data_IF_356798058120
#
_entry.id   IF_356798058120
#
_cell.length_a   1.000
_cell.length_b   1.000
_cell.length_c   1.000
_cell.angle_alpha   90.00
_cell.angle_beta   90.00
_cell.angle_gamma   90.00
#
_symmetry.space_group_name_H-M   'P 1'
#
loop_
_entity.id
_entity.type
_entity.pdbx_description
1 polymer ?
#
# COMPACT_ATOMS: atom_id res chain seq x y z
N UNK A 1 -14.48 5.26 -8.56
CA UNK A 1 -13.98 3.98 -8.74
C UNK A 1 -14.74 3.10 -7.32
N UNK A 2 -15.11 1.85 -7.35
CA UNK A 2 -15.44 1.24 -6.32
C UNK A 2 -14.09 0.66 -5.67
N UNK A 3 -12.87 0.29 -6.12
CA UNK A 3 -12.28 -0.35 -5.19
C UNK A 3 -10.76 0.17 -5.48
N UNK A 4 -9.56 0.47 -4.94
CA UNK A 4 -8.15 0.83 -5.05
C UNK A 4 -7.43 0.01 -6.26
N UNK A 5 -6.79 0.20 -7.21
CA UNK A 5 -6.48 -0.56 -8.78
C UNK A 5 -4.88 -0.90 -7.97
N UNK A 6 -4.72 -1.85 -6.59
CA UNK A 6 -3.19 -2.27 -6.44
C UNK A 6 -2.81 -3.04 -7.25
N UNK A 7 -1.52 -3.13 -7.90
CA UNK A 7 -1.17 -3.99 -9.16
C UNK A 7 -0.05 -4.96 -8.36
N UNK A 8 -0.21 -4.75 -7.28
CA UNK A 8 0.49 -6.46 -6.49
C UNK A 8 2.10 -6.48 -6.73
N UNK A 9 2.67 -5.41 -7.24
CA UNK A 9 3.86 -4.91 -7.04
C UNK A 9 4.84 -5.12 -5.91
N UNK A 10 4.35 -5.56 -5.09
CA UNK A 10 5.14 -5.56 -3.52
C UNK A 10 5.88 -4.09 -2.97
N UNK A 11 6.13 -3.14 -4.09
CA UNK A 11 6.78 -1.49 -3.75
C UNK A 11 6.34 -1.51 -2.11
N UNK A 12 4.89 -0.94 -1.74
CA UNK A 12 4.77 -0.59 -0.69
C UNK A 12 4.92 -1.67 0.50
N UNK A 13 5.12 -2.94 0.34
CA UNK A 13 5.91 -3.95 1.53
C UNK A 13 7.67 -3.69 1.64
N UNK A 14 7.76 -3.31 0.98
CA UNK A 14 9.06 -3.23 0.31
C UNK A 14 9.96 -1.67 1.13
N UNK A 15 8.45 -1.04 1.83
CA UNK A 15 9.03 0.34 1.98
C UNK A 15 7.93 1.10 3.67
N UNK A 16 8.12 -0.25 4.15
CA UNK A 16 6.86 -0.14 5.58
C UNK A 16 7.89 1.02 6.59
N UNK A 17 9.39 1.18 6.45
CA UNK A 17 10.35 1.77 7.32
C UNK A 17 9.15 3.05 7.81
N UNK A 18 9.30 3.16 8.98
CA UNK A 18 8.55 4.58 9.44
C UNK A 18 7.05 4.58 10.02
N UNK A 19 6.65 3.27 9.35
CA UNK A 19 4.92 2.87 9.92
C UNK A 19 4.90 2.42 11.08
N UNK A 20 4.73 3.57 12.39
CA UNK A 20 4.25 2.48 13.41
C UNK A 20 3.48 1.39 13.74
N UNK A 21 2.23 1.73 12.87
CA UNK A 21 1.30 0.64 13.09
C UNK A 21 1.59 -0.38 12.09
N UNK A 22 2.71 -0.93 11.38
CA UNK A 22 3.59 -1.78 10.72
C UNK A 22 5.10 -2.25 11.36
N UNK A 23 4.96 -1.99 12.65
CA UNK A 23 6.66 -1.84 13.26
C UNK A 23 6.68 -3.75 13.57
N UNK A 24 5.45 -4.00 13.93
CA UNK A 24 5.73 -5.74 14.23
C UNK A 24 6.42 -6.39 12.72
N UNK A 25 6.10 -5.76 11.98
CA UNK A 25 6.02 -6.49 10.18
C UNK A 25 7.08 -6.06 9.82
N UNK A 26 8.14 -4.76 10.48
CA UNK A 26 9.39 -4.46 10.11
C UNK A 26 10.52 -5.03 10.30
N UNK A 27 10.99 -5.26 9.00
CA UNK A 27 12.45 -6.01 9.25
C UNK A 27 13.89 -5.34 8.21
N UNK A 28 14.33 -4.23 8.36
CA UNK A 28 15.01 -2.97 7.80
C UNK A 28 14.03 -2.68 6.67
N UNK A 29 13.03 -1.87 7.22
CA UNK A 29 12.23 -1.08 5.97
C UNK A 29 11.16 -2.36 5.23
N UNK A 30 11.60 -3.34 5.38
CA UNK A 30 10.88 -4.02 4.61
C UNK A 30 9.75 -5.26 5.52
N UNK A 31 8.48 -4.98 4.96
CA UNK A 31 7.25 -6.36 5.31
C UNK A 31 7.85 -7.85 5.56
N UNK A 32 8.30 -8.37 6.39
CA UNK A 32 8.88 -9.82 7.12
C UNK A 32 7.35 -11.06 6.27
N UNK A 33 6.38 -10.34 6.23
CA UNK A 33 4.97 -10.66 5.32
C UNK A 33 5.29 -11.02 3.52
N UNK A 34 6.21 -10.41 3.03
CA UNK A 34 6.25 -10.07 1.75
C UNK A 34 7.49 -11.37 0.88
N UNK A 35 6.89 -12.36 0.22
CA UNK A 35 7.08 -13.04 -0.57
C UNK A 35 6.91 -13.11 -1.97
N UNK A 36 8.38 -13.03 -2.51
CA UNK A 36 7.53 -13.13 -4.50
C UNK A 36 6.97 -12.39 -4.55
N UNK A 37 6.66 -10.31 -4.28
CA UNK A 37 5.89 -9.70 -4.39
C UNK A 37 4.32 -9.92 -3.55
N UNK A 38 4.18 -11.38 -3.41
CA UNK A 38 3.23 -11.10 -2.65
C UNK A 38 2.95 -11.65 -1.19
N UNK A 39 1.90 -11.27 -0.49
CA UNK A 39 1.85 -10.93 0.53
C UNK A 39 1.25 -12.91 1.60
N UNK A 40 1.96 -12.87 2.45
CA UNK A 40 1.54 -14.40 2.90
C UNK A 40 0.83 -14.08 3.83
N UNK A 41 0.20 -13.37 4.13
CA UNK A 41 -1.23 -13.14 5.21
C UNK A 41 -2.03 -12.37 4.75
N UNK A 42 -2.45 -12.68 3.01
CA UNK A 42 -2.49 -11.46 2.06
C UNK A 42 -4.52 -11.22 2.37
N UNK A 43 -5.59 -12.27 3.18
CA UNK A 43 -6.64 -12.39 3.82
C UNK A 43 -6.45 -11.48 4.73
N UNK A 44 -5.52 -12.04 6.15
CA UNK A 44 -5.65 -11.54 6.91
C UNK A 44 -4.73 -9.96 7.22
N UNK A 45 -4.70 -9.41 6.41
CA UNK A 45 -3.84 -7.94 6.10
C UNK A 45 -4.00 -7.20 7.55
N UNK A 46 -2.84 -6.46 7.67
CA UNK A 46 -3.30 -5.07 8.89
C UNK A 46 -4.15 -4.03 8.29
N UNK A 47 -5.46 -3.67 9.04
CA UNK A 47 -6.29 -2.43 8.46
C UNK A 47 -5.47 -1.65 7.58
N UNK A 48 -4.07 -0.56 7.80
CA UNK A 48 -3.54 -0.04 7.39
C UNK A 48 -3.19 -0.56 5.87
N UNK A 49 -2.89 -1.95 5.34
CA UNK A 49 -2.92 -2.26 3.82
C UNK A 49 -4.07 -2.85 3.08
N UNK A 50 -4.78 -2.85 3.86
CA UNK A 50 -6.59 -2.63 3.01
C UNK A 50 -6.54 -1.50 2.62
N UNK A 51 -6.00 -1.16 1.47
CA UNK A 51 -7.16 0.40 1.20
C UNK A 51 -8.26 1.03 1.58
N UNK A 52 -9.33 0.03 1.07
CA UNK A 52 -10.74 0.52 0.73
C UNK A 52 -11.40 0.22 2.64
N UNK A 53 -11.11 -0.87 3.05
CA UNK A 53 -11.38 -0.47 4.54
C UNK A 53 -10.68 0.56 5.68
N UNK A 54 -9.26 0.42 5.38
CA UNK A 54 -8.87 1.32 6.20
C UNK A 54 -9.64 2.77 5.74
N UNK A 55 -9.69 3.22 4.50
CA UNK A 55 -10.85 4.49 4.03
C UNK A 55 -12.01 4.41 4.84
N UNK A 56 -12.86 3.42 4.87
CA UNK A 56 -13.66 3.15 5.28
C UNK A 56 -13.72 3.44 7.03
N UNK A 57 -12.99 3.03 7.24
CA UNK A 57 -12.92 2.85 8.97
C UNK A 57 -11.94 4.31 10.19
N UNK A 58 -10.98 4.64 8.77
CA UNK A 58 -9.98 5.49 9.03
C UNK A 58 -10.08 6.85 8.55
N UNK A 59 -9.84 6.81 7.21
CA UNK A 59 -9.88 8.24 6.83
C UNK A 59 -11.59 8.95 5.70
N UNK A 60 -12.21 8.08 5.91
CA UNK A 60 -13.83 8.71 5.66
C UNK A 60 -14.29 9.95 6.29
N UNK A 61 -14.12 10.34 7.62
CA UNK A 61 -14.38 11.45 8.02
C UNK A 61 -13.29 12.47 7.31
N UNK A 62 -12.17 12.11 7.04
CA UNK A 62 -11.06 13.34 6.85
C UNK A 62 -10.60 14.03 5.40
N UNK A 63 -11.62 13.16 4.56
CA UNK A 63 -11.27 13.02 3.00
C UNK A 63 -12.24 12.24 1.91
N UNK A 64 -12.37 13.04 0.69
CA UNK A 64 -13.19 11.89 -0.17
C UNK A 64 -12.26 10.51 -0.63
N UNK A 65 -12.70 10.11 -1.13
CA UNK A 65 -12.26 8.41 -1.18
C UNK A 65 -11.82 8.51 -2.86
N UNK A 66 -12.14 9.49 -3.27
CA UNK A 66 -11.40 10.07 -4.89
C UNK A 66 -10.05 10.91 -4.00
N UNK A 67 -10.14 11.51 -3.35
CA UNK A 67 -8.86 12.40 -2.80
C UNK A 67 -7.79 11.11 -2.65
N UNK A 68 -8.11 10.31 -1.24
CA UNK A 68 -7.29 9.57 -0.66
C UNK A 68 -6.83 8.40 -1.69
N UNK A 69 -7.58 8.26 -2.90
CA UNK A 69 -7.32 7.05 -4.01
C UNK A 69 -5.90 8.13 -4.31
N UNK A 70 -6.18 9.18 -4.87
CA UNK A 70 -5.08 9.78 -5.51
C UNK A 70 -4.25 9.88 -4.68
N UNK A 71 -4.02 10.10 -3.19
CA UNK A 71 -2.90 9.95 -2.32
C UNK A 71 -2.02 8.41 -2.57
N UNK A 72 -2.87 7.68 -2.70
CA UNK A 72 -2.02 6.26 -2.23
C UNK A 72 -1.77 6.18 -3.70
N UNK A 73 -2.52 6.68 -4.88
CA UNK A 73 -1.92 6.42 -6.15
C UNK A 73 -0.17 7.05 -6.15
N UNK A 74 -0.28 8.24 -5.60
CA UNK A 74 0.70 8.61 -6.34
C UNK A 74 2.06 8.37 -5.41
N UNK A 75 1.79 8.25 -3.88
CA UNK A 75 2.57 7.35 -2.79
C UNK A 75 2.84 6.07 -3.52
N UNK A 76 1.84 5.42 -3.70
CA UNK A 76 2.43 3.93 -4.77
C UNK A 76 3.75 4.32 -5.82
N UNK A 77 3.46 5.23 -6.68
CA UNK A 77 4.14 5.19 -7.65
C UNK A 77 5.38 5.98 -7.53
N UNK A 78 5.89 7.33 -6.24
CA UNK A 78 7.16 7.67 -6.15
C UNK A 78 7.66 6.07 -5.31
N UNK A 79 6.96 5.36 -4.61
CA UNK A 79 7.76 4.17 -4.29
C UNK A 79 8.01 2.95 -5.33
N UNK A 80 7.06 3.24 -6.86
CA UNK A 80 7.36 2.33 -7.77
C UNK A 80 8.80 2.79 -8.31
N UNK A 81 8.93 3.70 -8.65
CA UNK A 81 9.89 4.25 -8.69
C UNK A 81 11.33 4.39 -8.12
N UNK A 82 11.32 4.53 -6.73
CA UNK A 82 12.52 4.47 -6.05
C UNK A 82 13.20 3.19 -5.81
N UNK A 83 11.96 2.03 -5.89
CA UNK A 83 12.58 0.62 -6.27
C UNK A 83 12.62 0.20 -7.63
N UNK A 84 12.69 0.64 -8.75
CA UNK A 84 12.84 0.83 -9.76
C UNK A 84 12.10 -0.08 -10.48
N UNK A 85 10.93 -0.52 -10.07
CA UNK A 85 9.84 -1.27 -10.70
C UNK A 85 9.30 -0.42 -11.90
N UNK A 86 9.27 -1.82 -12.99
CA UNK A 86 8.60 -1.39 -13.93
C UNK A 86 7.50 -0.34 -13.84
N UNK A 87 7.34 0.09 -15.44
CA UNK A 87 6.40 1.16 -15.52
C UNK A 87 4.98 0.50 -15.69
N UNK A 88 5.10 -0.52 -16.11
CA UNK A 88 3.83 -1.50 -16.29
C UNK A 88 2.97 -1.67 -15.13
N UNK A 89 3.79 -0.92 -13.99
CA UNK A 89 2.86 -1.49 -12.25
C UNK A 89 2.15 -0.15 -12.11
N UNK A 90 2.54 1.23 -12.78
CA UNK A 90 2.20 2.37 -12.39
C UNK A 90 0.70 2.28 -12.19
N UNK A 91 0.07 3.32 -11.02
CA UNK A 91 -1.65 3.12 -10.72
C UNK A 91 -1.98 4.38 -11.75
N UNK A 92 -2.85 4.68 -12.24
CA UNK A 92 -3.59 5.68 -12.87
C UNK A 92 -5.29 5.93 -12.20
N UNK A 93 -5.70 6.70 -11.71
CA UNK A 93 -6.84 7.06 -11.26
C UNK A 93 -7.05 8.64 -11.64
#
# INVERSE_FOLDING_TARGET
MTRFPCTSCGACCSSIDGIGFLEEYNQNGRCTKLNNNECSIYESRPLLCRIDDSYDQIFSSYMTREEFYRQNAKACNELQEKLNIDIKYRVYI
#
